data_IF_658097681932
#
_entry.id   IF_658097681932
#
_cell.length_a   1.000
_cell.length_b   1.000
_cell.length_c   1.000
_cell.angle_alpha   90.00
_cell.angle_beta   90.00
_cell.angle_gamma   90.00
#
_symmetry.space_group_name_H-M   'P 1'
#
loop_
_entity.id
_entity.type
_entity.pdbx_description
1 polymer ?
#
# COMPACT_ATOMS: atom_id res chain seq x y z
N UNK A 1 14.75 -0.31 6.15
CA UNK A 1 14.04 -1.83 6.17
C UNK A 1 13.54 -2.39 4.86
N UNK A 2 13.07 -1.37 4.03
CA UNK A 2 12.40 -1.96 2.86
C UNK A 2 13.66 -2.76 1.89
N UNK A 3 14.42 -2.02 1.52
CA UNK A 3 15.69 -2.23 0.36
C UNK A 3 16.25 -4.25 1.45
N UNK A 4 16.43 -3.99 2.54
CA UNK A 4 17.05 -5.04 3.62
C UNK A 4 16.00 -6.32 2.94
N UNK A 5 15.14 -6.07 3.28
CA UNK A 5 13.73 -6.87 3.34
C UNK A 5 13.39 -7.63 1.75
N UNK A 6 14.09 -6.64 0.34
CA UNK A 6 14.03 -6.74 -0.81
C UNK A 6 15.01 -8.01 -0.83
N UNK A 7 16.71 -7.06 -0.67
CA UNK A 7 17.66 -8.35 -0.15
C UNK A 7 17.34 -9.44 -0.05
N UNK A 8 16.55 -9.80 0.88
CA UNK A 8 16.56 -11.24 1.46
C UNK A 8 15.34 -11.71 0.74
N UNK A 9 14.22 -10.77 0.12
CA UNK A 9 13.53 -11.95 -0.96
C UNK A 9 14.28 -12.25 -2.13
N UNK A 10 14.84 -11.39 -2.86
CA UNK A 10 15.83 -11.99 -4.26
C UNK A 10 16.82 -13.11 -3.71
N UNK A 11 17.40 -13.15 -2.48
CA UNK A 11 18.01 -13.94 -2.47
C UNK A 11 17.73 -15.58 -2.06
N UNK A 12 16.54 -15.40 -1.67
CA UNK A 12 15.65 -16.20 -1.51
C UNK A 12 14.68 -16.84 -2.22
N UNK A 13 14.24 -16.40 -3.40
CA UNK A 13 13.46 -16.70 -4.65
C UNK A 13 14.62 -16.43 -6.37
N UNK A 14 13.59 -17.06 -7.06
CA UNK A 14 14.02 -16.87 -8.03
C UNK A 14 13.82 -15.71 -9.05
N UNK A 15 13.21 -14.50 -8.28
CA UNK A 15 13.30 -13.07 -8.66
C UNK A 15 14.34 -12.28 -7.97
N UNK A 16 14.75 -11.90 -9.35
CA UNK A 16 16.09 -10.58 -9.07
C UNK A 16 15.33 -8.62 -8.90
N UNK A 17 14.14 -8.71 -9.50
CA UNK A 17 13.00 -7.63 -9.08
C UNK A 17 12.03 -7.91 -8.49
N UNK A 18 11.20 -6.39 -8.86
CA UNK A 18 10.00 -6.70 -8.34
C UNK A 18 9.46 -5.13 -9.74
N UNK A 19 7.97 -5.24 -10.11
CA UNK A 19 7.84 -4.43 -10.78
C UNK A 19 7.46 -2.96 -9.93
N UNK A 20 6.77 -3.72 -8.73
CA UNK A 20 5.95 -2.22 -8.08
C UNK A 20 6.24 -2.59 -6.73
N UNK A 21 6.44 -1.17 -5.71
CA UNK A 21 6.25 -1.15 -3.93
C UNK A 21 4.66 -0.51 -3.78
N UNK A 22 3.90 -1.10 -3.35
CA UNK A 22 2.54 -0.74 -2.93
C UNK A 22 2.53 -0.92 -1.27
N UNK A 23 2.79 0.92 -0.50
CA UNK A 23 2.93 0.96 0.88
C UNK A 23 1.34 1.05 1.23
N UNK A 24 1.51 0.25 2.47
CA UNK A 24 0.16 0.13 3.52
C UNK A 24 0.34 0.37 4.64
N UNK A 25 -0.41 0.52 5.50
CA UNK A 25 -0.86 0.64 7.05
C UNK A 25 -0.79 2.33 7.38
N UNK A 26 -0.59 2.79 9.03
CA UNK A 26 -0.58 4.14 8.90
C UNK A 26 0.65 4.49 8.80
N UNK A 27 1.70 4.25 8.71
CA UNK A 27 3.26 4.67 8.47
C UNK A 27 3.00 4.87 7.29
N UNK A 28 2.18 4.49 6.06
CA UNK A 28 2.16 5.43 4.56
C UNK A 28 1.94 6.56 4.39
N UNK A 29 1.35 6.68 5.28
CA UNK A 29 0.23 8.37 5.45
C UNK A 29 0.94 9.20 5.79
N UNK A 30 2.66 8.95 5.81
CA UNK A 30 3.85 10.28 6.28
C UNK A 30 3.81 10.79 4.44
N UNK A 31 3.50 11.83 4.55
CA UNK A 31 3.86 12.77 2.97
C UNK A 31 5.32 12.53 2.94
N UNK A 32 5.59 12.43 1.73
CA UNK A 32 6.65 12.26 0.96
C UNK A 32 7.37 10.39 0.74
N UNK A 33 6.54 9.85 1.32
CA UNK A 33 7.18 8.53 2.07
C UNK A 33 7.19 7.45 0.86
N UNK A 34 6.84 7.29 0.03
CA UNK A 34 6.37 6.98 -1.70
C UNK A 34 7.65 7.09 -2.47
N UNK A 35 8.00 8.43 -2.16
CA UNK A 35 9.03 9.04 -3.42
C UNK A 35 10.13 9.25 -2.79
N UNK A 36 10.13 8.64 -1.34
CA UNK A 36 12.02 8.67 -0.41
C UNK A 36 11.81 7.48 -1.14
N UNK A 37 11.00 6.10 -0.88
CA UNK A 37 11.23 4.74 -1.11
C UNK A 37 11.93 4.46 -2.24
N UNK A 38 10.89 5.01 -3.05
CA UNK A 38 11.38 5.01 -4.76
C UNK A 38 12.62 5.58 -5.11
N UNK A 39 13.09 6.44 -4.71
CA UNK A 39 14.86 7.43 -4.93
C UNK A 39 15.35 6.31 -4.38
N UNK A 40 15.51 5.76 -3.27
CA UNK A 40 16.27 5.06 -2.35
C UNK A 40 16.52 3.44 -3.07
N UNK A 41 15.33 2.88 -3.40
CA UNK A 41 15.25 1.36 -4.08
C UNK A 41 15.35 1.64 -5.75
N UNK A 42 14.97 2.15 -6.24
CA UNK A 42 14.60 2.48 -7.61
C UNK A 42 13.53 1.52 -8.61
N UNK A 43 12.50 1.10 -7.58
CA UNK A 43 11.61 0.91 -7.84
C UNK A 43 10.17 1.53 -7.33
N UNK A 44 9.19 2.04 -8.54
CA UNK A 44 8.10 2.60 -8.64
C UNK A 44 6.93 1.95 -7.50
N UNK A 45 6.78 2.88 -6.44
CA UNK A 45 6.47 2.95 -5.27
C UNK A 45 4.75 3.87 -5.17
N UNK A 46 3.63 3.59 -5.13
CA UNK A 46 2.83 4.15 -4.34
C UNK A 46 1.57 3.74 -3.41
N UNK A 47 1.37 4.86 -2.52
CA UNK A 47 0.32 4.53 -1.04
C UNK A 47 -0.82 3.84 -1.82
N UNK A 48 -1.25 2.30 -0.72
CA UNK A 48 -2.01 2.08 -1.22
C UNK A 48 -3.51 2.74 -0.62
N UNK A 49 -4.82 2.37 -1.62
CA UNK A 49 -6.01 3.36 -1.69
C UNK A 49 -7.04 1.86 -1.99
N UNK A 50 -7.75 0.84 -0.99
CA UNK A 50 -8.25 0.02 -1.43
C UNK A 50 -9.58 0.60 -1.78
N UNK A 51 -10.04 1.45 -1.33
CA UNK A 51 -11.54 2.45 -2.05
C UNK A 51 -11.91 2.79 -3.17
N UNK A 52 -10.54 3.33 -4.18
CA UNK A 52 -10.19 3.88 -5.55
C UNK A 52 -11.42 3.83 -6.33
N UNK A 53 -11.94 2.55 -5.93
CA UNK A 53 -12.66 2.31 -7.32
C UNK A 53 -14.31 1.89 -6.29
N UNK A 54 -14.41 2.25 -5.38
CA UNK A 54 -15.84 1.75 -4.62
C UNK A 54 -16.93 3.26 -4.62
N UNK A 55 -18.28 2.55 -4.82
CA UNK A 55 -18.97 3.69 -4.65
C UNK A 55 -18.87 4.21 -2.92
N UNK A 56 -19.00 5.43 -2.44
CA UNK A 56 -18.69 5.93 -1.37
C UNK A 56 -20.38 6.02 -0.76
N UNK A 57 -20.76 5.62 0.36
CA UNK A 57 -22.39 6.19 1.06
C UNK A 57 -21.83 7.74 1.43
N UNK A 58 -23.16 8.50 1.05
CA UNK A 58 -23.36 9.83 1.29
C UNK A 58 -22.63 10.07 2.91
N UNK A 59 -23.07 9.41 3.82
CA UNK A 59 -22.23 9.61 5.24
C UNK A 59 -21.03 9.12 5.39
N UNK A 60 -20.05 8.84 4.68
CA UNK A 60 -18.69 8.62 4.52
C UNK A 60 -18.22 9.86 4.35
N UNK A 61 -17.50 10.37 5.08
CA UNK A 61 -16.29 11.28 4.39
C UNK A 61 -15.00 10.80 3.65
N UNK A 62 -15.24 11.54 2.27
CA UNK A 62 -13.88 11.15 2.04
C UNK A 62 -12.42 11.32 1.85
N UNK A 63 -12.51 12.78 2.86
CA UNK A 63 -11.25 13.06 2.93
C UNK A 63 -10.93 12.10 4.12
N UNK A 64 -11.68 12.19 5.17
CA UNK A 64 -11.12 10.91 6.27
C UNK A 64 -11.13 9.84 5.92
N UNK A 65 -11.50 9.07 5.28
CA UNK A 65 -11.53 7.61 4.35
C UNK A 65 -9.96 7.61 3.58
N UNK A 66 -9.58 8.71 2.66
CA UNK A 66 -8.46 8.82 2.35
C UNK A 66 -7.43 9.20 3.37
N UNK A 67 -7.53 9.85 3.91
CA UNK A 67 -6.25 9.87 4.95
C UNK A 67 -6.29 8.20 5.76
N UNK A 68 -6.83 7.57 5.81
CA UNK A 68 -6.76 6.44 6.10
C UNK A 68 -6.69 4.95 5.81
N UNK A 69 -7.44 5.18 4.28
CA UNK A 69 -7.14 4.19 3.27
C UNK A 69 -5.98 3.21 3.61
N UNK A 70 -4.86 3.78 3.34
CA UNK A 70 -3.39 2.59 3.33
C UNK A 70 -3.98 1.48 4.80
N UNK A 71 -3.67 2.40 6.22
CA UNK A 71 -4.71 1.58 6.85
C UNK A 71 -5.43 0.58 7.15
N UNK A 72 -6.58 0.69 6.39
CA UNK A 72 -7.66 -0.04 6.35
C UNK A 72 -7.39 -1.27 5.55
N UNK A 73 -6.50 -1.32 4.34
CA UNK A 73 -6.35 -2.78 3.52
C UNK A 73 -6.72 -4.00 4.04
N UNK A 74 -6.30 -4.02 5.40
CA UNK A 74 -7.13 -5.55 6.35
C UNK A 74 -8.26 -5.76 6.24
N UNK A 75 -8.91 -4.49 6.98
CA UNK A 75 -10.29 -4.43 7.43
C UNK A 75 -11.24 -4.66 6.30
N UNK A 76 -10.49 -4.04 4.57
CA UNK A 76 -11.12 -3.88 3.60
C UNK A 76 -11.18 -5.76 3.40
N UNK A 77 -10.02 -6.44 2.81
CA UNK A 77 -9.96 -7.70 2.76
C UNK A 77 -11.13 -8.51 3.84
N UNK A 78 -10.95 -8.05 4.90
CA UNK A 78 -11.61 -8.99 6.03
C UNK A 78 -12.96 -9.19 5.47
N UNK A 79 -13.80 -7.67 4.89
CA UNK A 79 -15.40 -7.60 4.62
C UNK A 79 -15.22 -8.03 2.80
N UNK A 80 -14.69 -7.95 2.34
CA UNK A 80 -14.60 -8.84 0.80
C UNK A 80 -14.28 -10.05 1.00
N UNK A 81 -14.41 -10.98 2.16
CA UNK A 81 -14.49 -12.34 2.52
C UNK A 81 -16.03 -12.53 2.24
N UNK A 82 -17.16 -11.72 2.33
CA UNK A 82 -18.09 -11.85 2.66
C UNK A 82 -18.86 -11.93 1.05
N UNK A 83 -18.17 -11.48 0.05
CA UNK A 83 -18.39 -11.59 -1.35
C UNK A 83 -17.96 -12.70 -2.19
N UNK A 84 -17.04 -13.84 -1.58
CA UNK A 84 -17.14 -15.13 -2.25
C UNK A 84 -17.81 -16.08 -1.79
#
# INVERSE_FOLDING_TARGET
QVGRSLQFFFSSSQYDNVDHIVLAGGSASIAGVDELIEERVGTGTTIANPFANMTLASRINPQSLGNDAPALMIACGLALRSFD
#
